data_IF_335046853834
#
_entry.id   IF_335046853834
#
_cell.length_a   1.000
_cell.length_b   1.000
_cell.length_c   1.000
_cell.angle_alpha   90.00
_cell.angle_beta   90.00
_cell.angle_gamma   90.00
#
_symmetry.space_group_name_H-M   'P 1'
#
loop_
_entity.id
_entity.type
_entity.pdbx_description
1 polymer ?
#
# COMPACT_ATOMS: atom_id res chain seq x y z
N UNK A 1 21.18 22.73 -6.60
CA UNK A 1 20.41 21.37 -5.89
C UNK A 1 21.56 20.40 -5.45
N UNK A 2 20.86 19.78 -4.35
CA UNK A 2 21.82 18.81 -3.96
C UNK A 2 22.12 17.59 -4.31
N UNK A 3 23.36 17.10 -5.10
CA UNK A 3 23.11 15.85 -5.94
C UNK A 3 22.25 14.98 -5.30
N UNK A 4 21.10 14.91 -5.79
CA UNK A 4 20.32 13.80 -5.19
C UNK A 4 20.98 12.05 -5.65
N UNK A 5 21.11 11.24 -5.15
CA UNK A 5 21.95 10.01 -5.09
C UNK A 5 20.93 9.34 -6.26
N UNK A 6 20.00 9.52 -6.84
CA UNK A 6 19.45 8.47 -7.58
C UNK A 6 18.31 9.88 -8.48
N UNK A 7 18.43 9.02 -9.70
CA UNK A 7 17.97 9.92 -10.73
C UNK A 7 16.07 9.99 -10.81
N UNK A 8 15.41 8.38 -10.30
CA UNK A 8 13.98 8.31 -10.28
C UNK A 8 13.96 7.62 -8.74
N UNK A 9 13.16 8.16 -8.44
CA UNK A 9 12.50 7.42 -7.12
C UNK A 9 10.43 6.70 -7.43
N UNK A 10 11.06 5.49 -6.76
CA UNK A 10 9.45 4.65 -7.12
C UNK A 10 9.53 4.33 -5.51
N UNK A 11 8.32 5.04 -5.08
CA UNK A 11 7.53 4.70 -3.81
C UNK A 11 6.03 3.63 -4.25
N UNK A 12 5.90 3.06 -2.99
CA UNK A 12 4.63 1.53 -2.92
C UNK A 12 3.57 3.44 -2.39
N UNK A 13 2.48 3.07 -2.38
CA UNK A 13 1.52 4.14 -1.74
C UNK A 13 0.97 3.77 -0.56
N UNK A 14 0.12 2.21 -0.03
CA UNK A 14 -0.21 2.24 0.72
C UNK A 14 0.93 1.92 1.73
N UNK A 15 0.98 2.19 2.94
CA UNK A 15 2.01 1.79 3.74
C UNK A 15 3.22 2.17 3.44
N UNK A 16 3.94 2.97 2.67
CA UNK A 16 5.05 3.86 2.21
C UNK A 16 4.43 5.50 1.81
N UNK A 17 3.55 6.14 1.26
CA UNK A 17 3.21 7.16 1.56
C UNK A 17 2.15 7.57 2.63
N UNK A 18 0.90 6.94 2.82
CA UNK A 18 -0.51 6.71 3.55
C UNK A 18 -0.62 5.55 4.21
N UNK A 19 -1.00 5.46 5.34
CA UNK A 19 -1.37 4.99 6.18
C UNK A 19 -3.17 5.49 5.76
N UNK A 20 -3.43 3.94 4.77
CA UNK A 20 -4.82 4.08 4.89
C UNK A 20 -5.33 2.96 5.65
N UNK A 21 -5.24 2.17 6.35
CA UNK A 21 -5.58 1.07 7.81
C UNK A 21 -6.93 1.53 8.10
N UNK A 22 -6.95 3.12 8.77
CA UNK A 22 -8.22 2.42 8.84
C UNK A 22 -9.54 2.63 7.74
N UNK A 23 -9.30 3.06 6.35
CA UNK A 23 -10.24 3.19 5.73
C UNK A 23 -10.35 1.52 4.59
N UNK A 24 -9.33 1.03 5.02
CA UNK A 24 -9.45 -0.64 4.54
C UNK A 24 -10.06 -1.30 5.09
N UNK A 25 -10.05 -1.17 6.56
CA UNK A 25 -10.76 -2.26 7.78
C UNK A 25 -12.07 -1.85 7.76
N UNK A 26 -12.40 -0.33 7.26
CA UNK A 26 -13.69 -0.25 7.20
C UNK A 26 -14.21 -0.76 5.86
N UNK A 27 -13.85 -0.69 4.96
CA UNK A 27 -13.81 -1.05 3.47
C UNK A 27 -14.25 -2.87 3.50
N UNK A 28 -13.54 -3.37 4.05
CA UNK A 28 -13.40 -4.63 4.81
C UNK A 28 -14.76 -5.62 5.05
N UNK A 29 -15.09 -4.75 6.54
CA UNK A 29 -16.07 -4.85 7.06
C UNK A 29 -17.40 -4.63 6.64
N UNK A 30 -17.48 -3.54 5.85
CA UNK A 30 -19.04 -2.86 5.29
C UNK A 30 -19.06 -3.90 3.56
N UNK A 31 -18.12 -4.02 3.36
CA UNK A 31 -18.18 -4.44 1.43
C UNK A 31 -19.51 -5.97 1.70
N UNK A 32 -20.45 -5.26 1.18
CA UNK A 32 -21.59 -6.19 0.67
C UNK A 32 -22.66 -5.89 1.72
N UNK A 33 -22.34 -4.96 2.38
CA UNK A 33 -23.70 -4.73 3.56
C UNK A 33 -24.01 -3.13 2.97
N UNK A 34 -25.67 -2.99 3.43
CA UNK A 34 -26.43 -1.70 2.76
C UNK A 34 -26.00 -1.07 4.24
N UNK A 35 -25.11 0.08 3.69
CA UNK A 35 -24.65 0.91 4.92
C UNK A 35 -25.11 2.59 3.74
N UNK A 36 -26.05 2.32 2.73
CA UNK A 36 -26.59 3.82 2.05
C UNK A 36 -27.09 5.12 3.31
N UNK A 37 -27.53 4.17 3.95
CA UNK A 37 -28.52 5.22 5.28
C UNK A 37 -27.52 6.13 6.02
N UNK A 38 -25.63 5.79 6.47
CA UNK A 38 -25.19 6.13 7.22
C UNK A 38 -24.05 6.92 6.45
N UNK A 39 -23.64 7.77 7.20
CA UNK A 39 -22.73 8.60 6.85
C UNK A 39 -21.02 7.48 7.03
N UNK A 40 -20.29 8.19 6.39
CA UNK A 40 -18.81 7.18 6.55
C UNK A 40 -18.55 7.47 7.99
N UNK A 41 -18.11 8.94 8.32
CA UNK A 41 -17.43 8.93 9.64
C UNK A 41 -18.77 8.27 10.65
N UNK A 42 -19.65 7.61 11.00
CA UNK A 42 -20.39 7.03 10.83
C UNK A 42 -19.96 5.50 11.56
N UNK A 43 -19.65 5.21 10.08
CA UNK A 43 -19.38 3.58 9.66
C UNK A 43 -17.89 3.42 10.29
N UNK A 44 -16.90 4.56 10.46
CA UNK A 44 -15.72 4.43 10.23
C UNK A 44 -14.65 4.16 12.04
N UNK A 45 -16.63 5.19 13.17
CA UNK A 45 -16.26 4.74 14.37
C UNK A 45 -16.69 4.06 15.11
N UNK A 46 -17.84 2.91 13.97
CA UNK A 46 -18.27 1.65 14.92
C UNK A 46 -18.22 0.41 14.09
N UNK A 47 -16.66 0.59 13.53
CA UNK A 47 -15.87 -0.88 13.15
C UNK A 47 -16.06 -1.75 14.45
N UNK A 48 -16.26 -2.88 14.54
CA UNK A 48 -15.78 -3.67 15.89
C UNK A 48 -13.93 -3.46 16.06
N UNK A 49 -13.91 -3.15 17.38
CA UNK A 49 -12.20 -3.38 18.13
C UNK A 49 -11.51 -4.58 17.78
N UNK A 50 -12.47 -5.56 18.02
CA UNK A 50 -11.74 -6.50 17.72
C UNK A 50 -11.38 -7.39 16.07
N UNK A 51 -12.41 -6.52 14.97
CA UNK A 51 -12.19 -6.81 13.75
C UNK A 51 -10.78 -5.72 13.14
N UNK A 52 -10.66 -4.77 13.82
CA UNK A 52 -10.10 -3.35 13.30
C UNK A 52 -8.05 -4.15 13.59
N UNK A 53 -8.63 -4.71 14.87
CA UNK A 53 -6.95 -5.51 15.45
C UNK A 53 -6.46 -6.47 14.83
N UNK A 54 -7.81 -7.10 14.35
CA UNK A 54 -7.86 -8.59 13.41
C UNK A 54 -6.61 -8.02 12.27
N UNK A 55 -7.97 -6.91 11.36
CA UNK A 55 -7.36 -6.44 10.06
C UNK A 55 -5.73 -6.10 10.48
N UNK A 56 -5.22 -5.39 11.16
CA UNK A 56 -4.06 -5.15 11.37
C UNK A 56 -2.89 -5.84 11.27
N UNK A 57 -3.49 -7.10 12.25
CA UNK A 57 -2.44 -8.01 12.46
C UNK A 57 -2.44 -8.75 11.86
N UNK A 58 -3.15 -8.91 10.78
CA UNK A 58 -2.83 -9.89 9.23
C UNK A 58 -2.60 -8.29 8.17
N UNK A 59 -2.31 -7.16 8.08
CA UNK A 59 -2.37 -6.36 7.44
C UNK A 59 -1.21 -6.53 6.44
N UNK A 60 0.03 -6.79 7.28
CA UNK A 60 1.16 -7.09 7.12
C UNK A 60 1.82 -8.19 5.91
N UNK A 61 0.61 -8.88 5.70
CA UNK A 61 0.62 -10.35 4.89
C UNK A 61 -0.39 -9.63 3.80
N UNK A 62 -1.06 -9.11 3.56
CA UNK A 62 -1.99 -8.81 2.57
C UNK A 62 -1.02 -7.56 1.95
N UNK A 63 -1.64 -7.96 -0.02
CA UNK A 63 -0.98 -7.26 -0.77
C UNK A 63 -2.03 -6.84 -1.77
N UNK A 64 -2.66 -7.42 -2.20
CA UNK A 64 -3.91 -6.69 -3.04
C UNK A 64 -5.56 -6.72 -1.73
N UNK A 65 -6.16 -5.78 -2.58
CA UNK A 65 -7.79 -5.41 -2.50
C UNK A 65 -8.50 -7.38 -1.89
N UNK A 66 -8.24 -8.36 -2.24
CA UNK A 66 -8.58 -9.78 -2.39
C UNK A 66 -8.18 -10.52 -1.46
N UNK A 67 -6.84 -9.75 -0.86
CA UNK A 67 -6.34 -10.53 -0.28
C UNK A 67 -7.24 -9.99 1.49
N UNK A 68 -8.23 -8.72 1.91
CA UNK A 68 -8.89 -8.59 2.54
C UNK A 68 -9.60 -9.40 3.43
N UNK A 69 -10.09 -10.05 2.53
CA UNK A 69 -11.43 -10.84 2.83
C UNK A 69 -10.81 -12.20 4.14
N UNK A 70 -10.10 -12.44 3.90
CA UNK A 70 -9.09 -13.25 4.79
C UNK A 70 -9.11 -12.87 6.12
N UNK A 71 -8.97 -11.51 6.33
CA UNK A 71 -9.67 -10.94 7.52
C UNK A 71 -11.00 -11.38 7.93
N UNK A 72 -12.13 -11.57 7.12
CA UNK A 72 -13.64 -11.39 7.83
C UNK A 72 -13.78 -13.01 7.83
N UNK A 73 -13.10 -13.76 7.40
CA UNK A 73 -13.71 -15.35 6.91
C UNK A 73 -12.43 -16.55 8.16
N UNK A 74 -11.46 -15.50 8.62
CA UNK A 74 -10.92 -16.32 9.32
C UNK A 74 -10.91 -16.15 11.15
N UNK A 75 -11.17 -17.17 11.45
CA UNK A 75 -11.13 -17.16 13.18
C UNK A 75 -10.36 -16.53 13.53
N UNK A 76 -10.86 -15.61 15.06
CA UNK A 76 -9.79 -14.69 15.35
C UNK A 76 -8.58 -15.53 16.56
N UNK A 77 -8.91 -16.58 16.93
CA UNK A 77 -8.07 -18.07 17.56
C UNK A 77 -6.81 -18.23 16.66
N UNK A 78 -6.84 -17.98 15.18
CA UNK A 78 -5.87 -18.88 14.18
C UNK A 78 -4.52 -17.31 14.19
N UNK A 79 -3.46 -17.99 14.18
CA UNK A 79 -2.20 -17.54 14.16
C UNK A 79 -1.50 -17.35 12.91
N UNK A 80 -1.09 -15.83 12.35
CA UNK A 80 -0.45 -16.49 11.15
C UNK A 80 0.86 -15.28 11.67
N UNK A 81 1.96 -16.78 11.07
CA UNK A 81 3.11 -15.99 11.32
C UNK A 81 3.86 -15.74 10.63
N UNK A 82 4.02 -16.32 9.02
CA UNK A 82 4.40 -16.00 7.99
C UNK A 82 3.45 -15.80 6.73
N UNK A 83 3.94 -15.86 5.80
CA UNK A 83 3.70 -15.12 4.25
C UNK A 83 3.27 -16.51 3.71
N UNK A 84 3.31 -17.66 4.24
CA UNK A 84 3.14 -18.88 3.24
C UNK A 84 1.99 -19.53 4.29
N UNK A 85 1.99 -19.22 5.40
CA UNK A 85 0.72 -19.26 6.19
C UNK A 85 -0.46 -18.74 5.93
N UNK A 86 -0.11 -17.26 5.79
CA UNK A 86 -1.15 -16.16 5.06
C UNK A 86 -1.65 -17.11 3.76
N UNK A 87 -0.75 -17.24 2.83
CA UNK A 87 -1.38 -17.49 1.36
C UNK A 87 -1.70 -19.38 1.49
N UNK A 88 -1.91 -19.75 2.32
CA UNK A 88 -2.41 -21.58 2.64
C UNK A 88 -3.93 -21.09 3.10
N UNK A 89 -4.24 -20.03 4.49
CA UNK A 89 -5.60 -19.42 4.70
C UNK A 89 -6.42 -18.71 3.09
N UNK A 90 -5.46 -18.17 2.32
CA UNK A 90 -5.96 -17.28 1.13
C UNK A 90 -6.70 -18.12 0.56
N UNK A 91 -5.96 -19.22 0.05
CA UNK A 91 -5.87 -20.47 -0.95
C UNK A 91 -7.39 -21.72 -0.67
N UNK A 92 -7.33 -21.44 0.61
CA UNK A 92 -8.65 -22.21 1.39
C UNK A 92 -9.95 -21.36 0.66
N UNK A 93 -10.08 -20.43 0.56
CA UNK A 93 -11.04 -19.06 0.29
C UNK A 93 -11.49 -19.49 -0.97
N UNK A 94 -12.97 -19.69 -1.31
CA UNK A 94 -13.99 -19.97 -2.36
C UNK A 94 -13.37 -19.00 -3.25
N UNK A 95 -13.08 -19.20 -4.90
CA UNK A 95 -12.89 -18.03 -5.47
C UNK A 95 -14.15 -16.99 -6.01
N UNK A 96 -15.35 -17.70 -6.22
CA UNK A 96 -16.52 -16.72 -6.11
C UNK A 96 -16.78 -15.48 -4.88
N UNK A 97 -16.14 -16.05 -4.10
CA UNK A 97 -16.11 -15.46 -2.92
C UNK A 97 -15.66 -14.39 -2.61
N UNK A 98 -14.49 -14.33 -3.23
CA UNK A 98 -13.15 -13.16 -3.43
C UNK A 98 -13.86 -12.62 -4.81
N UNK A 99 -14.03 -12.94 -5.50
CA UNK A 99 -15.00 -12.24 -6.68
C UNK A 99 -15.69 -11.06 -5.95
N UNK A 100 -16.84 -11.73 -5.37
CA UNK A 100 -17.98 -11.08 -4.77
C UNK A 100 -17.66 -9.87 -3.75
N UNK A 101 -16.66 -10.13 -3.09
CA UNK A 101 -16.05 -9.60 -2.09
C UNK A 101 -15.84 -8.25 -2.94
N UNK A 102 -14.86 -8.56 -4.05
CA UNK A 102 -14.09 -7.60 -4.38
C UNK A 102 -14.78 -6.62 -5.24
N UNK A 103 -15.50 -6.86 -5.96
CA UNK A 103 -16.45 -6.39 -6.43
C UNK A 103 -17.52 -5.07 -5.22
N UNK A 104 -18.03 -5.87 -3.99
CA UNK A 104 -18.57 -5.29 -3.42
C UNK A 104 -17.73 -4.03 -2.71
N UNK A 105 -16.43 -4.32 -2.63
CA UNK A 105 -15.28 -3.42 -1.64
C UNK A 105 -15.05 -2.20 -2.44
N UNK A 106 -14.89 -3.07 -4.31
CA UNK A 106 -15.15 -1.42 -5.17
C UNK A 106 -16.39 -0.43 -4.99
N UNK A 107 -16.84 -0.97 -4.99
CA UNK A 107 -18.25 -0.30 -5.26
C UNK A 107 -18.45 0.52 -4.17
N UNK A 108 -18.61 -0.24 -2.70
CA UNK A 108 -18.47 0.48 -1.62
C UNK A 108 -17.18 1.70 -1.22
N UNK A 109 -15.82 1.36 -2.28
CA UNK A 109 -15.40 2.44 -2.22
C UNK A 109 -15.38 4.08 -3.24
N UNK A 110 -16.16 3.45 -4.48
CA UNK A 110 -16.93 4.36 -5.34
C UNK A 110 -17.95 5.13 -4.61
N UNK A 111 -18.80 4.78 -3.63
CA UNK A 111 -20.01 5.00 -3.20
C UNK A 111 -19.58 6.35 -2.24
N UNK A 112 -18.23 5.74 -1.25
CA UNK A 112 -17.73 6.55 -0.60
C UNK A 112 -16.81 7.97 -1.07
N UNK A 113 -16.48 7.67 -1.96
CA UNK A 113 -15.60 8.70 -2.93
C UNK A 113 -16.30 9.35 -3.62
N UNK A 114 -17.61 8.94 -3.98
CA UNK A 114 -18.78 10.06 -4.52
C UNK A 114 -19.71 10.53 -3.50
N UNK A 115 -20.01 10.28 -2.10
CA UNK A 115 -21.41 10.95 -1.71
C UNK A 115 -20.52 11.44 -0.71
N UNK A 116 -19.62 10.64 0.10
CA UNK A 116 -18.47 11.46 1.53
C UNK A 116 -16.98 12.03 1.58
N UNK A 117 -16.68 12.51 0.21
CA UNK A 117 -15.86 12.39 -0.80
C UNK A 117 -14.76 12.86 0.54
N UNK A 118 -14.67 14.04 1.03
CA UNK A 118 -13.92 14.34 2.28
C UNK A 118 -13.66 13.59 3.48
N UNK A 119 -14.73 13.14 4.22
CA UNK A 119 -14.66 12.06 4.97
C UNK A 119 -13.34 11.00 4.48
N UNK A 120 -13.90 10.87 3.32
CA UNK A 120 -13.24 9.35 2.54
C UNK A 120 -11.67 9.93 2.12
N UNK A 121 -11.15 11.38 1.80
CA UNK A 121 -10.01 11.76 1.68
C UNK A 121 -9.29 11.97 3.35
N UNK A 122 -10.12 12.20 4.34
CA UNK A 122 -9.60 12.34 5.85
C UNK A 122 -9.58 11.41 6.28
N UNK A 123 -9.60 9.63 6.32
CA UNK A 123 -9.24 9.14 6.44
C UNK A 123 -8.10 8.36 6.12
N UNK A 124 -7.48 8.80 5.33
CA UNK A 124 -6.27 8.43 5.16
C UNK A 124 -4.63 9.22 6.04
N UNK A 125 -4.14 8.99 6.28
CA UNK A 125 -2.88 9.75 6.84
C UNK A 125 -1.58 9.60 6.11
N UNK A 126 -0.78 10.76 5.71
CA UNK A 126 0.50 10.57 5.32
C UNK A 126 1.45 10.64 6.22
N UNK A 127 2.56 9.70 5.76
CA UNK A 127 3.68 9.52 7.02
C UNK A 127 4.30 10.65 6.98
N UNK A 128 4.98 10.27 8.60
CA UNK A 128 6.00 11.94 8.58
C UNK A 128 7.20 11.79 7.80
N UNK A 129 7.76 12.66 7.00
CA UNK A 129 9.11 13.09 6.16
C UNK A 129 8.64 12.55 4.69
N UNK A 130 7.31 12.13 4.37
CA UNK A 130 7.01 11.86 2.80
C UNK A 130 6.97 13.27 2.07
N UNK A 131 6.41 14.74 2.66
CA UNK A 131 6.33 15.55 2.35
C UNK A 131 8.03 16.16 1.52
N UNK A 132 8.72 15.94 2.40
CA UNK A 132 10.04 16.33 2.29
C UNK A 132 11.09 15.42 1.50
N UNK A 133 10.90 14.23 1.80
CA UNK A 133 11.27 13.20 0.25
C UNK A 133 10.85 13.86 -0.94
N UNK A 134 9.26 13.83 -0.79
CA UNK A 134 8.55 14.49 -2.46
C UNK A 134 8.88 15.45 -3.06
N UNK A 135 9.16 16.16 -1.63
CA UNK A 135 9.80 17.73 -2.31
C UNK A 135 11.32 17.95 -2.91
N UNK A 136 11.96 17.07 -2.48
CA UNK A 136 13.41 16.86 -2.79
C UNK A 136 13.83 16.12 -4.15
N UNK A 137 12.88 15.27 -4.24
CA UNK A 137 12.47 14.35 -6.09
C UNK A 137 11.74 14.94 -6.47
N UNK A 138 10.83 16.19 -6.40
CA UNK A 138 10.19 16.65 -7.32
C UNK A 138 10.22 16.95 -8.50
N UNK A 139 9.49 16.46 -9.53
CA UNK A 139 9.13 15.72 -11.19
C UNK A 139 9.84 13.81 -10.81
N UNK A 140 10.66 13.72 -10.10
CA UNK A 140 11.13 12.34 -10.46
C UNK A 140 11.33 11.00 -9.17
N UNK A 141 9.48 11.11 -8.91
CA UNK A 141 8.80 10.47 -8.37
C UNK A 141 7.55 9.65 -9.46
N UNK A 142 7.69 8.48 -9.20
CA UNK A 142 6.64 7.77 -9.64
C UNK A 142 6.00 6.70 -8.71
N UNK A 143 4.92 7.07 -8.46
CA UNK A 143 4.12 5.86 -7.41
C UNK A 143 3.55 4.81 -8.24
N UNK A 144 4.26 3.56 -7.30
CA UNK A 144 4.04 2.01 -7.75
C UNK A 144 2.79 1.16 -7.04
N UNK A 145 1.84 1.14 -7.29
CA UNK A 145 0.91 0.74 -6.15
C UNK A 145 0.04 0.15 -6.88
N UNK A 146 -0.60 -1.09 -5.85
CA UNK A 146 -2.03 -1.84 -6.50
C UNK A 146 -3.36 -1.19 -5.89
N UNK A 147 -3.20 0.05 -5.67
CA UNK A 147 -4.23 0.59 -5.49
C UNK A 147 -4.69 0.79 -6.58
N UNK A 148 -6.18 1.65 -7.19
CA UNK A 148 -6.61 2.53 -8.38
C UNK A 148 -5.60 3.85 -8.88
N UNK A 149 -5.23 4.15 -10.15
CA UNK A 149 -4.49 5.40 -10.10
C UNK A 149 -5.96 6.23 -9.64
N UNK A 150 -7.22 6.33 -9.57
CA UNK A 150 -8.04 7.74 -9.25
C UNK A 150 -7.81 7.66 -7.91
N UNK A 151 -8.20 6.63 -7.10
CA UNK A 151 -7.88 6.66 -5.74
C UNK A 151 -6.66 7.55 -5.09
N UNK A 152 -5.10 7.06 -6.01
CA UNK A 152 -4.06 7.49 -5.21
C UNK A 152 -3.88 9.00 -5.96
N UNK A 153 -4.58 9.19 -7.03
CA UNK A 153 -4.63 10.83 -7.68
C UNK A 153 -5.00 11.61 -6.58
N UNK A 154 -6.31 11.36 -6.27
CA UNK A 154 -7.21 11.93 -5.26
C UNK A 154 -6.68 12.75 -3.86
N UNK A 155 -6.35 11.35 -2.80
CA UNK A 155 -5.47 11.28 -1.81
C UNK A 155 -4.01 12.41 -2.31
N UNK A 156 -3.32 12.14 -3.29
CA UNK A 156 -2.21 12.77 -3.46
C UNK A 156 -2.51 14.37 -3.14
N UNK A 157 -3.31 14.62 -4.45
CA UNK A 157 -4.16 15.86 -4.67
C UNK A 157 -4.85 16.47 -2.63
N UNK A 158 -5.62 15.96 -2.57
CA UNK A 158 -5.62 16.49 -1.05
C UNK A 158 -4.79 17.01 0.14
N UNK A 159 -3.89 16.11 -0.23
CA UNK A 159 -2.41 16.33 0.65
C UNK A 159 -1.28 17.63 0.50
N UNK A 160 -2.07 17.79 -1.46
CA UNK A 160 -1.48 18.41 -1.97
C UNK A 160 0.03 18.17 -2.34
N UNK A 161 0.65 17.02 -2.68
CA UNK A 161 1.37 16.01 -3.01
C UNK A 161 1.78 15.95 -4.81
N UNK A 162 0.67 15.96 -5.48
CA UNK A 162 0.64 15.56 -6.65
C UNK A 162 1.35 16.36 -7.44
N UNK A 163 1.84 17.38 -7.11
CA UNK A 163 2.74 18.31 -7.63
C UNK A 163 4.23 17.77 -7.50
N UNK A 164 4.58 17.05 -7.15
CA UNK A 164 6.01 16.39 -6.54
C UNK A 164 6.03 15.14 -7.82
N UNK A 165 4.63 14.87 -8.13
CA UNK A 165 4.76 12.98 -8.67
C UNK A 165 4.88 13.02 -10.21
N UNK A 166 5.81 12.31 -11.03
CA UNK A 166 6.08 12.18 -12.00
C UNK A 166 4.86 11.04 -13.06
N UNK A 167 4.28 10.09 -12.39
CA UNK A 167 3.22 9.48 -13.16
C UNK A 167 2.89 8.19 -11.71
N UNK A 168 1.57 7.58 -12.08
CA UNK A 168 0.99 7.27 -10.87
C UNK A 168 1.31 5.73 -12.04
N UNK A 169 1.44 4.66 -11.76
CA UNK A 169 1.35 3.10 -12.38
C UNK A 169 0.17 2.24 -10.91
N UNK A 170 -0.90 2.62 -11.34
CA UNK A 170 -2.00 2.12 -10.47
C UNK A 170 -2.46 0.57 -10.63
N UNK A 171 -3.10 -0.37 -9.77
CA UNK A 171 -3.05 -1.69 -9.85
C UNK A 171 -2.02 -2.46 -10.82
N UNK A 172 -0.38 -2.10 -10.40
CA UNK A 172 0.44 -2.27 -10.66
C UNK A 172 0.59 -3.88 -9.84
N UNK A 173 0.26 -5.05 -10.59
CA UNK A 173 0.50 -6.11 -10.14
C UNK A 173 2.08 -7.07 -9.92
N UNK A 174 2.64 -6.52 -11.12
CA UNK A 174 4.00 -6.54 -11.01
C UNK A 174 4.56 -5.08 -11.10
N UNK A 175 5.26 -4.98 -9.66
CA UNK A 175 5.97 -3.64 -9.59
C UNK A 175 7.44 -3.90 -10.25
N UNK A 176 7.92 -4.72 -10.52
CA UNK A 176 9.23 -4.81 -11.17
C UNK A 176 9.14 -4.82 -12.72
N UNK A 177 7.93 -5.36 -12.88
CA UNK A 177 7.79 -4.81 -14.74
C UNK A 177 7.92 -3.32 -14.91
N UNK A 178 6.47 -2.99 -13.76
CA UNK A 178 6.53 -1.33 -13.78
C UNK A 178 7.72 -0.06 -13.57
N UNK A 179 8.87 -0.85 -12.67
CA UNK A 179 10.22 -0.15 -12.72
C UNK A 179 10.64 -0.50 -14.16
N UNK A 180 10.81 -1.64 -15.30
CA UNK A 180 11.34 -1.73 -15.69
C UNK A 180 11.20 -0.53 -17.16
N UNK A 181 9.69 -0.76 -17.14
CA UNK A 181 9.12 0.16 -18.22
C UNK A 181 9.37 1.14 -18.11
N UNK A 182 9.27 2.28 -16.80
CA UNK A 182 9.59 3.53 -16.74
C UNK A 182 10.90 3.99 -17.09
N UNK A 183 11.83 3.00 -16.90
CA UNK A 183 13.18 3.25 -17.25
C UNK A 183 13.77 2.72 -17.65
N UNK A 184 12.89 2.26 -18.73
CA UNK A 184 13.03 2.27 -20.18
C UNK A 184 12.39 3.24 -21.09
N UNK A 185 11.24 3.81 -20.65
CA UNK A 185 10.75 4.41 -21.39
C UNK A 185 11.35 6.14 -20.68
N UNK A 186 12.03 6.50 -19.94
CA UNK A 186 12.75 7.76 -19.38
C UNK A 186 14.15 7.54 -19.99
N UNK A 187 14.82 6.59 -20.07
CA UNK A 187 15.86 5.96 -20.94
C UNK A 187 16.85 6.06 -19.42
N UNK A 188 16.72 5.67 -18.16
CA UNK A 188 17.69 5.89 -17.03
C UNK A 188 17.29 4.51 -16.87
N UNK A 189 19.42 4.07 -16.51
CA UNK A 189 19.75 2.71 -15.69
C UNK A 189 19.08 2.50 -14.24
N UNK A 190 18.35 1.52 -14.11
CA UNK A 190 17.62 0.79 -12.84
C UNK A 190 18.57 0.94 -12.12
N UNK A 191 20.04 1.14 -11.89
CA UNK A 191 21.41 1.32 -11.20
C UNK A 191 20.54 2.59 -10.15
N UNK A 192 20.89 3.52 -11.29
CA UNK A 192 20.48 4.77 -10.53
C UNK A 192 19.23 5.31 -10.23
N UNK A 193 18.19 4.16 -9.78
CA UNK A 193 16.88 4.39 -9.15
C UNK A 193 16.75 3.94 -7.78
N UNK A 194 16.06 4.21 -6.84
CA UNK A 194 15.75 3.66 -5.17
C UNK A 194 14.11 3.15 -5.65
N UNK A 195 13.73 2.10 -5.17
CA UNK A 195 12.56 1.71 -5.10
C UNK A 195 12.24 1.41 -3.62
N UNK A 196 11.40 1.78 -3.46
CA UNK A 196 10.88 1.96 -1.48
C UNK A 196 9.15 1.35 -1.07
N UNK A 197 9.05 0.27 -0.67
CA UNK A 197 7.94 -0.99 -0.39
C UNK A 197 8.14 -1.15 0.89
N UNK A 198 6.86 -1.38 1.40
CA UNK A 198 6.72 -2.07 2.88
C UNK A 198 6.93 -3.22 2.46
N UNK A 199 5.90 -4.01 1.50
CA UNK A 199 5.91 -5.17 1.21
C UNK A 199 7.34 -6.00 0.65
N UNK A 200 7.94 -6.91 1.65
CA UNK A 200 8.67 -7.91 1.41
C UNK A 200 9.03 -8.21 0.08
N UNK A 201 7.86 -9.50 -0.16
CA UNK A 201 7.63 -9.72 -1.91
C UNK A 201 8.30 -9.32 -3.28
N UNK A 202 7.21 -7.73 -3.06
CA UNK A 202 7.52 -6.60 -3.73
C UNK A 202 9.03 -6.21 -4.09
N UNK A 203 9.80 -5.98 -3.02
CA UNK A 203 11.00 -5.54 -2.60
C UNK A 203 12.19 -6.95 -2.90
N UNK A 204 11.84 -7.80 -2.82
CA UNK A 204 12.62 -8.93 -3.40
C UNK A 204 12.15 -8.97 -5.13
N UNK A 205 11.11 -8.53 -5.83
CA UNK A 205 10.98 -9.02 -7.00
C UNK A 205 12.13 -7.53 -7.66
N UNK A 206 11.55 -6.74 -7.24
CA UNK A 206 12.27 -5.05 -7.82
C UNK A 206 13.89 -5.43 -7.64
N UNK A 207 14.10 -5.87 -6.69
CA UNK A 207 15.91 -6.00 -6.83
C UNK A 207 16.35 -6.91 -7.69
N UNK A 208 16.16 -7.58 -8.46
CA UNK A 208 15.86 -8.21 -9.31
C UNK A 208 16.14 -7.76 -10.75
N UNK A 209 15.21 -5.78 -10.50
CA UNK A 209 15.81 -5.59 -11.66
C UNK A 209 17.25 -4.70 -12.10
N UNK A 210 17.78 -4.73 -10.81
CA UNK A 210 19.12 -4.02 -10.51
C UNK A 210 18.93 -2.83 -9.90
N UNK A 211 17.79 -2.15 -9.54
CA UNK A 211 17.35 -0.79 -8.82
C UNK A 211 17.74 -1.12 -6.88
N UNK A 212 18.29 -0.28 -6.96
CA UNK A 212 18.30 -0.05 -5.00
C UNK A 212 17.26 -0.17 -4.40
N UNK A 213 16.82 -1.20 -3.71
CA UNK A 213 15.45 -1.23 -3.03
C UNK A 213 15.85 -1.24 -1.54
N UNK A 214 15.17 -0.36 -0.86
CA UNK A 214 14.95 -0.37 0.38
C UNK A 214 13.74 -0.81 0.90
N UNK A 215 13.64 -1.56 1.79
CA UNK A 215 12.51 -1.82 2.65
C UNK A 215 11.62 -0.94 3.91
N UNK A 216 10.65 0.19 3.88
CA UNK A 216 9.83 0.51 4.41
C UNK A 216 9.65 -0.20 5.73
N UNK A 217 10.34 0.16 6.66
CA UNK A 217 10.24 -1.01 8.20
C UNK A 217 8.91 -0.27 9.09
N UNK A 218 8.50 1.30 8.58
CA UNK A 218 7.11 2.04 8.70
C UNK A 218 6.21 1.82 8.87
N UNK A 219 5.79 0.60 7.36
CA UNK A 219 4.78 0.39 7.09
C UNK A 219 4.15 -0.56 7.85
N UNK A 220 3.35 -1.43 7.33
CA UNK A 220 2.75 -2.77 7.62
C UNK A 220 3.51 -3.95 7.61
N UNK A 221 4.39 -4.37 8.93
CA UNK A 221 5.38 -5.08 8.69
C UNK A 221 4.85 -6.04 9.79
N UNK A 222 5.42 -7.42 10.02
CA UNK A 222 5.39 -8.18 10.98
C UNK A 222 7.08 -8.61 11.48
N UNK A 223 7.19 -9.80 12.79
CA UNK A 223 8.65 -9.83 13.04
C UNK A 223 9.07 -10.86 12.48
N UNK A 224 8.39 -11.81 11.18
CA UNK A 224 8.48 -12.41 10.00
C UNK A 224 9.14 -12.01 8.89
N UNK A 225 9.20 -10.56 8.56
CA UNK A 225 9.45 -9.88 7.62
C UNK A 225 11.08 -9.18 8.02
N UNK A 226 10.89 -8.93 9.47
CA UNK A 226 12.62 -8.55 10.11
C UNK A 226 13.06 -9.59 9.22
N UNK A 227 13.02 -10.68 9.69
CA UNK A 227 13.84 -12.24 8.87
C UNK A 227 13.69 -12.02 7.84
N UNK A 228 12.75 -12.25 7.21
CA UNK A 228 12.73 -12.46 5.75
C UNK A 228 13.53 -11.28 5.26
N UNK A 229 13.42 -10.09 5.43
CA UNK A 229 14.36 -8.82 5.02
C UNK A 229 15.78 -9.01 4.75
N UNK A 230 16.29 -9.81 6.39
CA UNK A 230 17.78 -10.17 6.81
C UNK A 230 17.98 -11.09 6.06
N UNK A 231 16.76 -12.42 5.23
CA UNK A 231 17.62 -13.25 4.17
C UNK A 231 17.71 -13.19 3.04
N UNK A 232 16.68 -12.32 3.30
CA UNK A 232 16.95 -11.19 1.21
C UNK A 232 18.01 -10.40 1.52
N UNK A 233 19.00 -9.87 2.16
CA UNK A 233 20.06 -8.86 2.06
C UNK A 233 19.40 -7.59 1.60
N UNK A 234 18.01 -7.26 2.03
CA UNK A 234 17.22 -6.20 1.56
C UNK A 234 17.75 -4.94 2.68
N UNK A 235 18.47 -3.64 1.75
CA UNK A 235 18.14 -2.35 3.39
C UNK A 235 16.87 -2.30 3.82
N UNK A 236 16.99 -1.99 5.34
CA UNK A 236 16.25 -1.66 5.71
C UNK A 236 16.03 -0.03 5.90
N UNK A 237 15.02 0.39 5.85
CA UNK A 237 14.86 2.13 5.57
C UNK A 237 14.22 2.17 6.84
N UNK A 238 14.45 2.73 7.60
CA UNK A 238 13.56 3.79 9.09
C UNK A 238 12.72 4.87 8.65
N UNK A 239 12.15 5.37 9.14
CA UNK A 239 11.27 6.85 8.68
C UNK A 239 12.16 7.59 9.29
N UNK A 240 12.83 7.87 10.22
CA UNK A 240 14.17 9.10 10.24
C UNK A 240 15.29 9.11 9.43
N UNK A 241 15.45 8.19 8.37
CA UNK A 241 16.44 7.81 7.89
C UNK A 241 16.29 8.67 6.48
N UNK A 242 14.85 8.76 6.46
CA UNK A 242 14.25 9.32 4.52
C UNK A 242 14.56 10.44 4.79
N UNK A 243 15.44 11.53 5.67
CA UNK A 243 16.46 12.48 5.44
C UNK A 243 17.30 12.58 4.77
N UNK A 244 18.33 11.42 4.58
CA UNK A 244 19.13 11.11 3.96
C UNK A 244 19.06 10.37 2.79
N UNK A 245 18.30 10.52 2.38
CA UNK A 245 18.01 9.83 0.61
C UNK A 245 18.05 10.47 -0.21
#
# INVERSE_FOLDING_TARGET
>A
MPDSKYELLFLDFDGVIVDSTKECAALTWYAGKDVTNQTLSSLLSVVPDWFDQRFRYLRPYMRTLDDFLVSRLISSDIRVESQDEFLELRSGIDASAIEDFVQDANALRSYWSSHDYRTWLGSHVIFDGIHDLLERYSKRVYVVTAKDTESSQDILDHFGLEQHISGIIGEAHDKALAVNSICLGRYVDPRATLFIDDNIVNCVRVSGTGATVNWAAWGWTSLAHFEAAGSANLAKLEMADMMYI
#
